data_IF_375603808603
#
_entry.id   IF_375603808603
#
_cell.length_a   1.000
_cell.length_b   1.000
_cell.length_c   1.000
_cell.angle_alpha   90.00
_cell.angle_beta   90.00
_cell.angle_gamma   90.00
#
_symmetry.space_group_name_H-M   'P 1'
#
loop_
_entity.id
_entity.type
_entity.pdbx_description
1 polymer ?
#
# COMPACT_ATOMS: atom_id res chain seq x y z
N UNK A 1 27.57 -20.55 24.47
CA UNK A 1 26.46 -22.10 24.84
C UNK A 1 28.08 -22.77 23.84
N UNK A 2 28.66 -22.08 22.54
CA UNK A 2 29.09 -22.67 21.33
C UNK A 2 30.87 -22.55 21.71
N UNK A 3 31.50 -21.75 22.27
CA UNK A 3 32.77 -21.85 22.71
C UNK A 3 33.42 -22.52 23.52
N UNK A 4 32.07 -23.16 24.76
CA UNK A 4 32.67 -24.23 25.82
C UNK A 4 33.06 -25.60 25.45
N UNK A 5 32.93 -26.09 23.74
CA UNK A 5 33.33 -27.11 24.03
C UNK A 5 34.86 -27.18 23.25
N UNK A 6 35.40 -26.30 22.78
CA UNK A 6 36.50 -25.80 22.15
C UNK A 6 38.44 -25.93 22.47
N UNK A 7 38.22 -26.81 23.91
CA UNK A 7 39.40 -26.98 24.71
C UNK A 7 40.25 -27.97 24.47
N UNK A 8 39.82 -29.02 23.50
CA UNK A 8 40.59 -30.36 23.72
C UNK A 8 40.87 -31.19 22.75
N UNK A 9 41.46 -30.31 21.27
CA UNK A 9 41.37 -30.84 20.36
C UNK A 9 42.75 -30.02 19.67
N UNK A 10 43.75 -30.90 19.37
CA UNK A 10 44.88 -30.21 18.16
C UNK A 10 44.41 -29.13 17.00
N UNK A 11 45.39 -28.48 17.05
CA UNK A 11 44.83 -27.14 15.91
C UNK A 11 44.67 -27.81 14.66
N UNK A 12 44.77 -29.11 14.14
CA UNK A 12 43.96 -29.51 12.82
C UNK A 12 42.76 -30.41 12.88
N UNK A 13 42.10 -30.53 14.24
CA UNK A 13 40.80 -30.77 14.60
C UNK A 13 39.80 -29.99 14.80
N UNK A 14 40.42 -28.35 15.24
CA UNK A 14 39.51 -27.34 15.44
C UNK A 14 39.27 -26.83 13.81
N UNK A 15 39.93 -26.47 12.96
CA UNK A 15 40.39 -26.09 12.08
C UNK A 15 38.75 -27.38 10.91
N UNK A 16 38.79 -28.73 11.47
CA UNK A 16 37.91 -29.48 10.05
C UNK A 16 36.41 -29.09 10.80
N UNK A 17 36.48 -29.68 12.25
CA UNK A 17 34.93 -28.92 12.67
C UNK A 17 34.43 -27.70 12.20
N UNK A 18 35.43 -26.27 12.67
CA UNK A 18 34.94 -24.90 11.82
C UNK A 18 34.20 -25.08 10.56
N UNK A 19 35.08 -25.94 9.52
CA UNK A 19 35.03 -26.32 8.14
C UNK A 19 33.50 -27.33 8.28
N UNK A 20 33.79 -28.02 8.77
CA UNK A 20 32.28 -28.99 8.84
C UNK A 20 30.75 -28.06 9.15
N UNK A 21 31.04 -27.02 10.18
CA UNK A 21 30.09 -26.16 10.08
C UNK A 21 29.91 -24.78 9.89
N UNK A 22 30.73 -24.90 8.60
CA UNK A 22 30.73 -23.51 8.22
C UNK A 22 29.98 -24.34 6.68
N UNK A 23 30.14 -25.52 6.45
CA UNK A 23 29.54 -26.16 5.20
C UNK A 23 28.12 -26.66 5.37
N UNK A 24 27.78 -26.67 6.76
CA UNK A 24 26.52 -26.93 7.08
C UNK A 24 25.66 -25.54 6.86
N UNK A 25 25.84 -24.36 7.56
CA UNK A 25 25.37 -23.39 7.77
C UNK A 25 25.41 -22.85 6.08
N UNK A 26 26.59 -23.32 4.97
CA UNK A 26 26.30 -22.85 3.54
C UNK A 26 25.63 -23.66 3.30
N UNK A 27 25.09 -24.81 3.22
CA UNK A 27 24.29 -25.87 2.79
C UNK A 27 22.58 -25.49 3.22
N UNK A 28 22.39 -25.22 4.33
CA UNK A 28 21.19 -24.37 4.79
C UNK A 28 21.01 -23.12 4.40
N UNK A 29 21.96 -22.28 4.28
CA UNK A 29 21.98 -20.88 3.35
C UNK A 29 21.21 -21.13 2.40
N UNK A 30 22.01 -22.46 0.84
CA UNK A 30 21.59 -22.43 -0.43
C UNK A 30 20.59 -23.25 -0.02
N UNK A 31 19.72 -24.17 0.56
CA UNK A 31 18.30 -24.37 1.13
C UNK A 31 17.55 -23.74 1.26
N UNK A 32 17.79 -22.38 2.48
CA UNK A 32 16.97 -20.97 2.40
C UNK A 32 16.93 -20.66 0.72
N UNK A 33 17.66 -20.39 0.31
CA UNK A 33 17.68 -19.63 -1.14
C UNK A 33 16.83 -20.51 -2.14
N UNK A 34 17.26 -21.79 -2.40
CA UNK A 34 16.35 -22.58 -3.24
C UNK A 34 15.05 -22.85 -2.41
N UNK A 35 14.77 -22.52 -1.34
CA UNK A 35 13.00 -22.88 -0.61
C UNK A 35 12.68 -21.51 -0.98
N UNK A 36 13.14 -20.15 -1.18
CA UNK A 36 12.59 -19.20 -1.33
C UNK A 36 12.74 -19.05 -2.98
N UNK A 37 13.86 -19.61 -4.12
CA UNK A 37 13.41 -19.19 -4.70
C UNK A 37 12.09 -20.24 -5.38
N UNK A 38 11.96 -21.56 -4.88
CA UNK A 38 10.87 -22.36 -5.19
C UNK A 38 9.38 -21.03 -4.51
N UNK A 39 9.36 -20.76 -3.27
CA UNK A 39 8.18 -19.90 -2.94
C UNK A 39 8.22 -18.88 -3.50
N UNK A 40 8.99 -18.39 -4.47
CA UNK A 40 8.83 -17.12 -5.42
C UNK A 40 8.32 -17.58 -6.81
N UNK A 41 8.94 -18.70 -6.82
CA UNK A 41 8.19 -19.72 -8.84
C UNK A 41 6.99 -20.01 -8.75
N UNK A 42 6.50 -20.72 -7.24
CA UNK A 42 5.40 -20.62 -6.82
C UNK A 42 4.55 -20.24 -6.75
N UNK A 43 4.78 -18.59 -6.12
CA UNK A 43 4.06 -17.27 -6.08
C UNK A 43 4.03 -16.64 -7.27
N UNK A 44 4.79 -16.64 -8.57
CA UNK A 44 5.02 -15.99 -10.19
C UNK A 44 3.75 -17.29 -10.64
N UNK A 45 4.10 -18.68 -10.70
CA UNK A 45 2.91 -19.45 -11.45
C UNK A 45 1.69 -19.13 -10.90
N UNK A 46 1.19 -18.92 -9.39
CA UNK A 46 -0.06 -18.66 -8.86
C UNK A 46 -0.51 -17.49 -9.07
N UNK A 47 0.32 -16.61 -10.17
CA UNK A 47 0.26 -15.09 -9.97
C UNK A 47 -0.16 -15.01 -11.66
N UNK A 48 0.26 -16.07 -12.63
CA UNK A 48 0.07 -16.03 -13.71
C UNK A 48 -1.22 -17.37 -14.37
N UNK A 49 -1.55 -18.17 -13.43
CA UNK A 49 -2.40 -18.96 -13.69
C UNK A 49 -3.77 -18.47 -13.51
N UNK A 50 -3.99 -17.59 -12.70
CA UNK A 50 -4.90 -16.46 -12.26
C UNK A 50 -5.52 -15.67 -13.28
N UNK A 51 -4.77 -15.00 -14.54
CA UNK A 51 -5.04 -14.13 -15.43
C UNK A 51 -5.66 -14.79 -16.58
N UNK A 52 -6.88 -15.66 -16.70
CA UNK A 52 -7.22 -16.16 -17.91
C UNK A 52 -9.02 -16.28 -17.16
N UNK A 53 -9.53 -14.56 -17.93
CA UNK A 53 -10.63 -14.07 -17.51
C UNK A 53 -11.61 -14.39 -18.69
N UNK A 54 -11.50 -15.60 -19.47
CA UNK A 54 -12.06 -15.11 -21.07
C UNK A 54 -12.28 -14.34 -21.57
N UNK A 55 -13.42 -13.48 -21.92
CA UNK A 55 -13.34 -12.50 -22.66
C UNK A 55 -13.39 -11.82 -22.18
N UNK A 56 -13.07 -10.67 -21.28
CA UNK A 56 -13.74 -9.67 -20.70
C UNK A 56 -14.90 -8.68 -21.14
N UNK A 57 -16.11 -8.49 -20.05
CA UNK A 57 -17.17 -7.53 -20.60
C UNK A 57 -16.86 -6.13 -21.14
N UNK A 58 -17.45 -5.69 -22.12
CA UNK A 58 -16.82 -4.47 -22.64
C UNK A 58 -17.53 -3.29 -21.72
N UNK A 59 -16.45 -2.89 -21.06
CA UNK A 59 -16.34 -1.20 -20.57
C UNK A 59 -16.77 -1.64 -19.01
N UNK A 60 -16.59 -2.68 -18.70
CA UNK A 60 -16.48 -2.98 -16.84
C UNK A 60 -14.61 -3.47 -17.04
N UNK A 61 -14.69 -2.52 -15.65
CA UNK A 61 -13.47 -2.81 -14.77
C UNK A 61 -13.08 -4.23 -13.98
N UNK A 62 -12.26 -5.09 -14.23
CA UNK A 62 -11.57 -6.04 -13.31
C UNK A 62 -10.66 -5.40 -12.47
N UNK A 63 -11.28 -5.71 -11.19
CA UNK A 63 -10.46 -4.56 -10.27
C UNK A 63 -9.66 -5.60 -9.67
N UNK A 64 -8.21 -5.98 -9.59
CA UNK A 64 -7.53 -6.94 -8.18
C UNK A 64 -6.90 -5.20 -7.18
N UNK A 65 -7.37 -6.56 -6.48
CA UNK A 65 -6.77 -5.71 -4.97
C UNK A 65 -7.40 -6.58 -3.70
N UNK A 66 -6.79 -5.94 -2.67
CA UNK A 66 -6.61 -6.77 -1.04
C UNK A 66 -8.07 -6.63 -0.79
N UNK A 67 -8.32 -7.89 0.14
CA UNK A 67 -9.24 -8.53 0.51
C UNK A 67 -10.09 -7.12 1.42
N UNK A 68 -10.95 -6.99 1.79
CA UNK A 68 -11.82 -6.15 2.83
C UNK A 68 -11.52 -6.29 3.99
N UNK A 69 -11.48 -5.66 4.94
CA UNK A 69 -11.70 -5.54 6.59
C UNK A 69 -12.78 -5.48 7.12
N UNK A 70 -13.11 -5.67 7.97
CA UNK A 70 -14.56 -5.21 8.95
C UNK A 70 -14.42 -3.73 9.07
N UNK A 71 -13.35 -3.39 9.06
CA UNK A 71 -12.73 -1.52 9.79
C UNK A 71 -12.63 -1.25 8.28
N UNK A 72 -12.16 -1.39 7.56
CA UNK A 72 -11.38 -0.19 6.07
C UNK A 72 -12.26 -1.49 5.23
N UNK A 73 -12.67 -0.49 3.99
CA UNK A 73 -12.75 -1.13 2.65
C UNK A 73 -11.43 -2.08 2.19
N UNK A 74 -10.54 -0.85 1.90
CA UNK A 74 -8.78 -1.68 2.28
C UNK A 74 -8.04 -1.52 3.22
N UNK A 75 -7.41 -2.32 2.95
CA UNK A 75 -5.53 -1.87 4.13
C UNK A 75 -4.95 -1.34 2.93
N UNK A 76 -4.64 -1.04 1.97
CA UNK A 76 -3.90 -0.71 0.95
C UNK A 76 -4.45 0.85 0.46
N UNK A 77 -3.97 2.01 0.57
CA UNK A 77 -4.67 3.18 0.21
C UNK A 77 -4.84 3.16 -1.53
N UNK A 78 -3.74 2.90 -1.89
CA UNK A 78 -3.65 2.79 -3.42
C UNK A 78 -4.92 1.49 -4.23
N UNK A 79 -5.12 0.76 -3.18
CA UNK A 79 -6.41 0.21 -3.92
C UNK A 79 -7.89 0.97 -3.41
N UNK A 80 -7.93 1.38 -2.52
CA UNK A 80 -8.71 2.21 -1.91
C UNK A 80 -9.07 3.12 -2.78
N UNK A 81 -8.05 4.05 -3.24
CA UNK A 81 -8.13 4.99 -4.71
C UNK A 81 -9.01 4.48 -5.70
N UNK A 82 -8.13 3.56 -5.92
CA UNK A 82 -9.26 2.91 -7.52
C UNK A 82 -10.42 2.74 -6.98
N UNK A 83 -10.74 2.01 -6.28
CA UNK A 83 -12.27 1.49 -5.75
C UNK A 83 -12.93 2.51 -5.43
N UNK A 84 -12.34 4.07 -5.06
CA UNK A 84 -13.17 4.82 -4.61
C UNK A 84 -13.68 5.71 -6.17
N UNK A 85 -12.83 5.83 -6.77
CA UNK A 85 -12.99 6.58 -8.34
C UNK A 85 -13.89 5.64 -8.76
N UNK A 86 -13.74 4.12 -8.94
CA UNK A 86 -14.99 3.65 -9.59
C UNK A 86 -16.29 3.58 -9.00
N UNK A 87 -16.76 3.87 -7.85
CA UNK A 87 -17.82 3.68 -7.27
C UNK A 87 -18.25 4.92 -7.19
N UNK A 88 -17.30 6.43 -6.96
CA UNK A 88 -17.76 7.59 -7.06
C UNK A 88 -18.52 7.75 -8.54
N UNK A 89 -17.81 8.16 -9.47
CA UNK A 89 -18.26 7.89 -11.11
C UNK A 89 -19.25 6.21 -11.45
N UNK A 90 -19.90 6.09 -10.30
CA UNK A 90 -20.54 4.60 -11.32
C UNK A 90 -20.42 3.59 -12.04
N UNK A 91 -19.10 3.40 -12.41
CA UNK A 91 -18.27 2.55 -13.38
C UNK A 91 -18.48 1.71 -13.21
N UNK A 92 -18.66 0.65 -13.68
CA UNK A 92 -18.94 -0.75 -13.76
C UNK A 92 -17.65 -1.66 -13.41
N UNK A 93 -17.52 -2.23 -12.57
CA UNK A 93 -16.59 -2.78 -12.05
C UNK A 93 -16.83 -4.17 -11.23
N UNK A 94 -15.86 -5.41 -11.00
CA UNK A 94 -16.19 -6.59 -10.40
C UNK A 94 -14.68 -6.22 -9.58
N UNK A 95 -14.55 -6.16 -8.65
CA UNK A 95 -13.66 -6.46 -6.91
C UNK A 95 -13.20 -8.12 -7.26
N UNK A 96 -11.98 -8.12 -7.87
CA UNK A 96 -11.16 -9.62 -8.10
C UNK A 96 -10.29 -9.60 -6.52
N UNK A 97 -10.54 -9.89 -5.55
CA UNK A 97 -9.93 -10.06 -4.24
C UNK A 97 -8.64 -11.13 -4.30
N UNK A 98 -7.66 -10.53 -3.97
CA UNK A 98 -6.49 -11.79 -4.18
C UNK A 98 -5.25 -11.15 -2.65
N UNK A 99 -4.46 -11.85 -2.20
CA UNK A 99 -3.29 -11.79 -1.39
C UNK A 99 -1.95 -11.42 -1.89
N UNK A 100 -1.91 -12.56 -3.18
CA UNK A 100 -0.53 -12.64 -3.75
C UNK A 100 -0.27 -12.16 -5.24
N UNK A 101 -1.40 -12.24 -6.08
CA UNK A 101 -1.66 -11.76 -7.42
C UNK A 101 -1.11 -10.02 -7.62
N UNK A 102 -0.43 -10.31 -8.66
CA UNK A 102 0.49 -8.85 -9.41
C UNK A 102 0.47 -8.32 -10.55
N UNK A 103 0.15 -7.35 -11.23
CA UNK A 103 0.87 -6.88 -12.35
C UNK A 103 1.72 -7.19 -13.12
N UNK A 104 1.79 -7.07 -14.01
CA UNK A 104 3.39 -7.72 -14.98
C UNK A 104 4.49 -7.29 -14.10
N UNK A 105 4.30 -5.89 -13.62
CA UNK A 105 4.92 -5.03 -13.27
C UNK A 105 5.14 -5.22 -11.69
N UNK A 106 4.44 -6.30 -10.72
CA UNK A 106 4.90 -6.07 -9.63
C UNK A 106 3.59 -5.39 -8.37
N UNK A 107 2.63 -4.68 -9.28
CA UNK A 107 2.23 -4.01 -8.64
C UNK A 107 0.94 -4.59 -8.55
N UNK A 108 0.34 -3.57 -6.67
CA UNK A 108 -1.32 -4.02 -7.03
C UNK A 108 -2.20 -2.30 -6.36
N UNK A 109 -2.75 -2.15 -6.87
CA UNK A 109 -3.79 -2.61 -7.64
C UNK A 109 -3.52 -2.41 -8.79
N UNK A 110 -4.12 -3.50 -10.02
CA UNK A 110 -3.82 -3.61 -11.22
C UNK A 110 -5.58 -3.94 -11.85
N UNK A 111 -5.94 -3.79 -12.46
CA UNK A 111 -6.97 -3.69 -13.44
C UNK A 111 -6.76 -4.59 -14.17
N UNK A 112 -7.96 -5.67 -15.32
CA UNK A 112 -8.27 -5.84 -16.18
C UNK A 112 -9.43 -4.92 -17.04
N UNK A 113 -9.17 -4.06 -18.14
CA UNK A 113 -10.28 -3.58 -18.85
C UNK A 113 -9.83 -3.51 -20.15
N UNK A 114 -10.98 -3.80 -21.28
CA UNK A 114 -11.35 -4.25 -22.29
C UNK A 114 -10.26 -4.77 -22.97
N UNK A 115 -9.94 -6.03 -21.97
CA UNK A 115 -8.58 -6.69 -22.72
C UNK A 115 -7.35 -6.31 -22.24
N UNK A 116 -7.02 -4.91 -21.75
CA UNK A 116 -5.81 -4.41 -21.18
C UNK A 116 -5.48 -4.73 -19.80
N UNK A 117 -4.36 -4.99 -19.40
CA UNK A 117 -3.61 -4.49 -18.16
C UNK A 117 -3.26 -3.84 -18.36
N UNK A 118 -3.99 -2.44 -17.05
CA UNK A 118 -3.39 -1.57 -16.79
C UNK A 118 -3.24 -1.32 -15.09
N UNK A 119 -1.54 -0.98 -14.45
CA UNK A 119 -1.44 -0.71 -12.80
C UNK A 119 -1.02 0.53 -12.89
N UNK A 120 -0.68 0.13 -11.32
CA UNK A 120 -0.67 1.87 -10.68
C UNK A 120 -1.69 2.58 -10.61
N UNK A 121 -2.00 3.05 -9.87
CA UNK A 121 -3.51 3.98 -9.36
C UNK A 121 -3.84 5.11 -9.88
N UNK A 122 -2.59 5.71 -10.16
CA UNK A 122 -2.71 7.21 -11.08
C UNK A 122 -2.62 6.50 -12.62
N UNK A 123 -2.44 6.27 -13.38
CA UNK A 123 -2.00 5.60 -14.25
C UNK A 123 -3.39 4.85 -14.59
N UNK A 124 -4.02 4.24 -13.95
CA UNK A 124 -5.67 3.64 -14.03
C UNK A 124 -6.34 4.52 -14.23
N UNK A 125 -6.30 5.47 -13.18
CA UNK A 125 -7.53 6.88 -12.82
C UNK A 125 -7.92 7.42 -14.43
N UNK A 126 -5.93 7.86 -15.01
CA UNK A 126 -6.43 8.47 -15.75
C UNK A 126 -6.40 7.74 -16.80
N UNK A 127 -6.34 6.80 -17.31
CA UNK A 127 -7.37 5.99 -18.44
C UNK A 127 -8.13 5.99 -18.53
N UNK A 128 -9.26 5.36 -17.53
CA UNK A 128 -10.34 5.59 -16.84
C UNK A 128 -11.07 7.28 -17.41
N UNK A 129 -10.35 7.86 -16.91
CA UNK A 129 -11.15 9.33 -17.16
C UNK A 129 -11.32 10.18 -18.30
N UNK A 130 -10.02 9.24 -19.22
CA UNK A 130 -10.07 9.68 -20.30
C UNK A 130 -11.27 9.13 -21.20
N UNK A 131 -11.79 7.62 -20.76
CA UNK A 131 -12.10 6.23 -21.38
C UNK A 131 -13.52 7.14 -21.34
N UNK A 132 -13.90 7.71 -20.04
CA UNK A 132 -15.30 7.97 -19.69
C UNK A 132 -16.05 9.46 -19.73
N UNK A 133 -14.66 10.15 -20.22
CA UNK A 133 -14.79 11.74 -20.15
C UNK A 133 -15.20 12.25 -19.10
N UNK A 134 -14.17 11.96 -18.05
CA UNK A 134 -14.93 12.18 -16.47
C UNK A 134 -13.88 13.64 -16.09
N UNK A 135 -12.83 14.12 -16.94
CA UNK A 135 -12.43 14.96 -16.27
C UNK A 135 -12.86 16.10 -15.52
N UNK A 136 -12.19 16.63 -14.42
CA UNK A 136 -12.75 17.36 -13.03
C UNK A 136 -12.41 18.71 -14.02
N UNK A 137 -13.64 19.43 -13.86
CA UNK A 137 -13.76 21.09 -14.00
C UNK A 137 -12.62 21.87 -13.21
N UNK A 138 -11.35 22.14 -13.59
CA UNK A 138 -10.33 22.65 -12.74
C UNK A 138 -9.69 23.70 -13.54
N UNK A 139 -9.41 24.83 -13.12
CA UNK A 139 -8.52 26.21 -13.15
C UNK A 139 -7.33 25.30 -13.80
N UNK A 140 -6.31 25.73 -14.68
CA UNK A 140 -4.74 25.74 -15.10
C UNK A 140 -3.98 25.28 -13.86
N UNK A 141 -4.16 26.42 -12.37
CA UNK A 141 -3.50 26.84 -11.86
C UNK A 141 -3.86 25.00 -10.48
N UNK A 142 -5.06 25.30 -10.25
CA UNK A 142 -5.60 24.33 -9.54
C UNK A 142 -5.54 23.01 -9.66
N UNK A 143 -5.61 22.53 -11.44
CA UNK A 143 -5.05 21.44 -11.76
C UNK A 143 -3.09 20.75 -11.18
N UNK A 144 -2.63 22.24 -11.94
CA UNK A 144 -1.08 21.88 -11.03
C UNK A 144 -1.24 21.53 -9.83
N UNK A 145 -1.81 22.54 -9.09
CA UNK A 145 -1.74 22.32 -7.75
C UNK A 145 -2.09 20.81 -6.85
N UNK A 146 -3.09 20.08 -8.12
CA UNK A 146 -3.94 18.89 -7.57
C UNK A 146 -3.20 18.12 -8.01
N UNK A 147 -2.49 17.98 -9.52
CA UNK A 147 -1.09 16.75 -9.82
C UNK A 147 -0.02 16.69 -8.20
N UNK A 148 0.32 17.97 -7.87
CA UNK A 148 1.62 17.97 -7.15
C UNK A 148 1.18 17.26 -5.39
N UNK A 149 -0.20 17.68 -5.15
CA UNK A 149 -0.93 17.21 -4.02
C UNK A 149 -0.82 15.93 -4.29
N UNK A 150 -1.24 15.34 -5.21
CA UNK A 150 -1.27 13.43 -5.66
C UNK A 150 0.59 13.42 -5.10
N UNK A 151 1.33 13.70 -6.23
CA UNK A 151 2.74 13.31 -5.78
C UNK A 151 2.73 13.50 -4.24
N UNK A 152 2.52 14.14 -3.19
CA UNK A 152 2.84 14.81 -2.14
C UNK A 152 2.24 13.64 -1.46
N UNK A 153 1.12 13.22 -1.52
CA UNK A 153 0.24 12.48 -0.89
C UNK A 153 0.72 11.24 -0.61
N UNK A 154 0.71 10.39 -2.01
CA UNK A 154 0.90 9.26 -2.87
C UNK A 154 2.35 9.13 -1.78
N UNK A 155 3.56 9.95 -1.56
CA UNK A 155 5.13 9.89 -1.59
C UNK A 155 5.03 9.79 -0.17
N UNK A 156 4.17 10.99 0.79
CA UNK A 156 4.16 10.60 2.09
C UNK A 156 3.29 10.24 3.02
N UNK A 157 2.50 9.88 2.60
CA UNK A 157 1.15 9.32 3.36
C UNK A 157 1.62 7.60 3.28
N UNK A 158 1.85 7.33 2.26
CA UNK A 158 1.82 6.02 1.70
C UNK A 158 3.31 5.20 2.92
N UNK A 159 4.40 6.04 2.99
CA UNK A 159 5.43 5.84 3.69
C UNK A 159 4.94 5.52 5.26
N UNK A 160 4.24 6.48 6.16
CA UNK A 160 3.52 6.45 7.22
C UNK A 160 2.48 4.89 7.49
N UNK A 161 1.66 4.71 6.56
CA UNK A 161 0.86 3.43 6.38
C UNK A 161 2.25 2.62 6.08
N UNK A 162 2.99 2.28 5.53
CA UNK A 162 3.98 1.15 5.30
C UNK A 162 4.54 0.73 6.44
N UNK A 163 5.39 1.81 7.11
CA UNK A 163 5.96 1.98 9.05
C UNK A 163 5.28 1.45 9.91
N UNK A 164 3.78 1.15 9.79
CA UNK A 164 3.01 1.16 10.68
C UNK A 164 2.26 -0.09 10.53
N UNK A 165 2.09 -0.71 9.44
CA UNK A 165 1.15 -1.88 8.81
C UNK A 165 2.73 -3.34 9.64
N UNK A 166 3.39 -2.78 10.09
CA UNK A 166 4.68 -3.76 10.59
C UNK A 166 4.52 -4.00 12.09
N UNK A 167 3.87 -4.60 12.94
CA UNK A 167 3.50 -5.09 14.18
C UNK A 167 5.34 -4.80 14.80
N UNK A 168 5.37 -4.63 15.60
CA UNK A 168 6.38 -4.43 16.43
C UNK A 168 6.77 -5.96 16.89
N UNK A 169 5.99 -7.04 17.00
CA UNK A 169 6.44 -9.06 17.00
C UNK A 169 6.78 -8.99 15.94
N UNK A 170 6.63 -8.50 14.74
CA UNK A 170 7.32 -9.22 13.67
C UNK A 170 8.60 -8.69 13.20
N UNK A 171 8.79 -7.82 14.81
CA UNK A 171 10.52 -7.48 14.79
C UNK A 171 11.09 -8.56 15.97
N UNK A 172 10.61 -9.67 16.00
CA UNK A 172 11.35 -10.72 16.76
C UNK A 172 12.16 -11.36 16.18
N UNK A 173 13.07 -11.97 16.70
CA UNK A 173 14.13 -12.66 16.21
C UNK A 173 14.11 -13.39 14.70
N UNK A 174 13.07 -13.76 15.33
CA UNK A 174 12.59 -15.25 14.02
C UNK A 174 12.05 -14.63 12.85
N UNK A 175 12.00 -13.34 12.57
CA UNK A 175 11.57 -12.59 11.42
C UNK A 175 11.94 -11.19 11.15
N UNK A 176 13.24 -11.18 11.63
CA UNK A 176 14.61 -10.44 11.68
C UNK A 176 14.60 -10.34 9.83
N UNK A 177 14.87 -11.59 9.06
CA UNK A 177 15.66 -11.67 8.26
C UNK A 177 14.21 -11.17 7.10
N UNK A 178 12.77 -11.31 7.43
CA UNK A 178 11.60 -10.51 6.30
C UNK A 178 11.35 -9.09 6.66
N UNK A 179 11.95 -9.23 7.99
CA UNK A 179 11.83 -7.76 7.87
C UNK A 179 12.91 -7.16 7.46
N UNK A 180 13.92 -7.45 7.76
CA UNK A 180 15.53 -7.18 6.51
C UNK A 180 15.04 -6.82 5.23
N UNK A 181 14.68 -7.89 4.41
CA UNK A 181 14.14 -8.38 3.04
C UNK A 181 12.88 -6.94 2.78
N UNK A 182 11.82 -7.01 3.17
CA UNK A 182 11.07 -6.23 3.04
C UNK A 182 11.98 -4.51 3.20
N UNK A 183 12.45 -4.24 4.46
CA UNK A 183 12.92 -2.90 4.71
C UNK A 183 13.99 -2.61 3.37
N UNK A 184 14.67 -3.09 3.17
CA UNK A 184 15.41 -3.17 1.94
C UNK A 184 14.93 -2.95 0.60
N UNK A 185 14.06 -3.60 0.57
CA UNK A 185 13.02 -3.76 -0.89
C UNK A 185 12.45 -2.68 -1.08
N UNK A 186 12.21 -1.96 0.02
CA UNK A 186 11.49 -0.23 0.73
C UNK A 186 12.35 0.82 -0.05
N UNK A 187 13.31 0.57 0.94
CA UNK A 187 14.66 1.60 0.72
C UNK A 187 15.20 1.93 -0.93
N UNK A 188 15.13 0.70 -1.56
CA UNK A 188 15.23 0.44 -3.13
C UNK A 188 13.90 1.74 -3.79
N UNK A 189 12.91 1.19 -2.86
CA UNK A 189 12.18 1.83 -3.78
C UNK A 189 11.96 3.38 -3.13
N UNK A 190 12.50 3.54 -2.40
CA UNK A 190 12.68 5.55 -1.91
C UNK A 190 11.61 5.80 -0.93
N UNK A 191 10.96 4.73 -0.47
CA UNK A 191 9.92 4.75 0.42
C UNK A 191 10.21 4.78 1.49
N UNK A 192 11.84 4.10 2.25
CA UNK A 192 11.59 4.47 3.46
C UNK A 192 12.99 5.70 4.05
N UNK A 193 13.14 6.50 3.49
CA UNK A 193 14.20 7.61 3.80
C UNK A 193 14.70 8.69 4.61
N UNK A 194 13.64 8.58 5.36
CA UNK A 194 13.87 9.52 6.53
C UNK A 194 13.85 9.01 8.22
N UNK A 195 14.04 10.19 9.06
CA UNK A 195 14.44 9.85 10.32
C UNK A 195 13.01 9.73 11.12
N UNK A 196 12.47 9.09 11.89
CA UNK A 196 11.27 9.06 12.24
C UNK A 196 10.73 10.16 12.64
N UNK A 197 11.27 10.85 13.71
CA UNK A 197 10.76 12.31 14.04
C UNK A 197 10.51 13.15 12.99
N UNK A 198 11.35 13.36 11.59
CA UNK A 198 11.17 14.22 10.62
C UNK A 198 9.77 13.81 10.13
N UNK A 199 9.51 12.41 9.34
CA UNK A 199 8.79 11.94 9.32
C UNK A 199 7.25 12.42 9.88
N UNK A 200 6.65 12.29 11.19
CA UNK A 200 5.63 13.31 11.84
C UNK A 200 5.85 14.51 12.34
N UNK A 201 6.31 15.25 11.65
CA UNK A 201 6.33 16.67 11.89
C UNK A 201 6.14 16.64 10.00
N UNK A 202 6.66 16.30 9.42
CA UNK A 202 6.56 16.31 8.03
C UNK A 202 5.16 16.14 7.68
N UNK A 203 4.50 14.87 8.42
CA UNK A 203 2.90 14.52 8.20
C UNK A 203 2.14 15.63 8.82
N UNK A 204 2.21 16.13 10.01
CA UNK A 204 1.54 17.02 10.54
C UNK A 204 1.28 18.15 9.46
N UNK A 205 2.74 18.74 8.58
CA UNK A 205 2.69 19.93 7.87
C UNK A 205 1.82 19.25 6.43
N UNK A 206 1.81 18.33 6.45
CA UNK A 206 1.03 17.57 5.18
C UNK A 206 -0.46 18.00 5.33
N UNK A 207 -0.77 17.37 6.46
CA UNK A 207 -2.10 17.53 6.76
C UNK A 207 -2.68 19.24 7.35
N UNK A 208 -1.77 19.82 7.31
CA UNK A 208 -2.04 21.17 7.67
C UNK A 208 -2.72 21.89 6.45
N UNK A 209 -1.28 21.88 5.38
CA UNK A 209 -1.59 21.94 4.38
C UNK A 209 -2.90 21.55 3.50
N UNK A 210 -2.80 20.13 3.80
CA UNK A 210 -3.73 19.81 3.20
C UNK A 210 -5.71 20.39 3.40
N UNK A 211 -5.88 20.23 5.29
CA UNK A 211 -6.96 20.69 5.90
C UNK A 211 -7.04 22.34 4.91
N UNK A 212 -5.73 23.28 4.98
CA UNK A 212 -6.13 24.35 4.51
C UNK A 212 -6.61 24.35 3.29
N UNK A 213 -6.07 23.80 2.39
CA UNK A 213 -6.73 23.44 0.79
C UNK A 213 -7.93 23.27 0.78
N UNK A 214 -8.94 22.04 1.64
CA UNK A 214 -9.83 21.43 1.49
C UNK A 214 -10.86 22.66 2.47
N UNK A 215 -10.13 23.39 3.37
CA UNK A 215 -11.43 24.91 4.11
C UNK A 215 -13.09 23.93 4.12
N UNK A 216 -13.43 24.89 4.03
CA UNK A 216 -14.62 24.42 3.82
C UNK A 216 -15.42 23.63 2.51
N UNK A 217 -14.91 23.63 1.75
CA UNK A 217 -15.10 22.97 0.46
C UNK A 217 -15.59 21.64 0.71
N UNK A 218 -17.02 21.15 0.07
CA UNK A 218 -16.71 19.23 -0.38
C UNK A 218 -15.30 18.68 -0.42
N UNK A 219 -14.49 18.88 -1.75
CA UNK A 219 -13.59 18.34 -2.07
C UNK A 219 -12.24 19.14 -2.17
N UNK A 220 -11.04 18.86 -2.44
CA UNK A 220 -10.45 20.14 -2.32
C UNK A 220 -10.10 21.14 -2.76
N UNK A 221 -10.88 21.10 -4.24
CA UNK A 221 -10.84 22.30 -5.56
C UNK A 221 -12.27 22.82 -5.96
N UNK A 222 -13.43 21.92 -5.00
CA UNK A 222 -14.91 22.49 -5.22
C UNK A 222 -15.87 21.37 -4.59
N UNK A 223 -16.57 20.85 -5.35
CA UNK A 223 -18.06 20.45 -5.36
C UNK A 223 -17.60 18.78 -5.69
N UNK A 224 -16.73 18.55 -6.79
CA UNK A 224 -16.73 17.32 -7.50
C UNK A 224 -14.62 16.82 -6.85
N UNK A 225 -14.97 15.78 -6.81
CA UNK A 225 -13.69 15.28 -6.78
C UNK A 225 -12.57 14.89 -7.61
N UNK A 226 -11.30 15.08 -7.48
CA UNK A 226 -10.60 14.96 -9.06
C UNK A 226 -9.79 13.95 -8.07
N UNK A 227 -8.40 13.52 -8.80
CA UNK A 227 -7.68 12.84 -8.82
C UNK A 227 -6.56 12.37 -7.15
N UNK A 228 -6.97 14.18 -6.47
CA UNK A 228 -5.88 14.32 -5.35
C UNK A 228 -7.36 14.07 -4.19
N UNK A 229 -8.10 14.16 -4.37
CA UNK A 229 -9.15 14.01 -3.62
C UNK A 229 -9.17 12.15 -3.07
N UNK A 230 -8.84 11.62 -4.47
CA UNK A 230 -9.34 10.13 -4.26
C UNK A 230 -7.83 9.55 -3.68
N UNK A 231 -6.88 10.36 -3.84
CA UNK A 231 -5.41 10.07 -3.04
C UNK A 231 -5.73 10.23 -1.61
N UNK A 232 -6.50 11.60 -1.61
CA UNK A 232 -6.43 11.96 0.13
C UNK A 232 -7.07 11.35 0.98
N UNK A 233 -8.34 10.95 0.68
CA UNK A 233 -9.70 9.85 0.81
C UNK A 233 -8.94 8.82 1.77
N UNK A 234 -8.33 8.04 0.39
CA UNK A 234 -7.66 6.65 0.57
C UNK A 234 -6.88 6.47 1.33
N UNK A 235 -5.40 7.50 1.48
CA UNK A 235 -4.70 7.55 2.65
C UNK A 235 -5.31 7.65 3.94
N UNK A 236 -5.63 8.99 4.05
CA UNK A 236 -6.53 9.60 5.70
C UNK A 236 -7.36 8.17 5.84
N UNK A 237 -8.53 7.69 5.31
CA UNK A 237 -9.31 6.49 5.65
C UNK A 237 -8.46 5.18 6.28
N UNK A 238 -7.57 4.73 5.29
CA UNK A 238 -6.43 3.62 5.53
C UNK A 238 -5.66 3.95 6.65
N UNK A 239 -5.36 5.00 7.14
CA UNK A 239 -4.48 5.87 8.42
C UNK A 239 -5.74 5.87 9.45
N UNK A 240 -6.86 6.05 9.78
CA UNK A 240 -7.88 6.26 10.89
C UNK A 240 -8.85 5.14 10.99
N UNK A 241 -9.07 4.32 9.96
CA UNK A 241 -9.70 3.00 10.05
C UNK A 241 -8.48 1.72 10.37
N UNK A 242 -7.72 1.80 11.26
CA UNK A 242 -6.74 0.73 11.41
C UNK A 242 -7.54 0.04 12.29
N UNK A 243 -6.99 -1.19 12.90
CA UNK A 243 -7.10 -2.46 13.85
C UNK A 243 -6.51 -2.00 15.16
N UNK A 244 -5.57 -0.76 15.11
CA UNK A 244 -4.95 -0.77 16.48
C UNK A 244 -4.85 0.83 16.69
N UNK A 245 -5.12 1.50 17.80
CA UNK A 245 -5.37 2.93 17.65
C UNK A 245 -3.79 3.32 17.78
N UNK A 246 -3.92 4.32 17.19
CA UNK A 246 -2.34 5.45 16.46
C UNK A 246 -2.71 6.19 17.28
N UNK A 247 -1.50 7.52 17.13
CA UNK A 247 -1.62 9.16 17.48
C UNK A 247 -1.94 9.73 16.31
N UNK A 248 -2.13 9.10 15.14
CA UNK A 248 -2.83 10.06 14.38
C UNK A 248 -4.26 10.14 13.82
N UNK A 249 -4.50 8.97 14.39
CA UNK A 249 -6.36 9.19 14.84
C UNK A 249 -6.47 10.31 15.91
N UNK A 250 -5.93 10.20 16.82
CA UNK A 250 -5.96 11.24 17.88
C UNK A 250 -5.59 12.50 17.23
N UNK A 251 -4.94 12.75 17.09
CA UNK A 251 -4.54 14.07 15.50
C UNK A 251 -5.52 14.51 14.58
N UNK A 252 -6.40 13.39 13.70
CA UNK A 252 -7.39 14.07 12.87
C UNK A 252 -8.67 14.42 14.14
N UNK A 253 -8.70 13.62 15.66
CA UNK A 253 -9.92 13.31 15.56
C UNK A 253 -10.38 15.12 16.44
N UNK A 254 -8.54 15.46 17.30
CA UNK A 254 -8.41 16.64 17.71
C UNK A 254 -8.10 17.75 16.95
N UNK A 255 -6.84 17.70 16.43
CA UNK A 255 -6.35 19.38 15.69
C UNK A 255 -6.62 19.24 14.43
N UNK A 256 -7.30 18.04 13.19
CA UNK A 256 -7.73 18.63 12.07
C UNK A 256 -9.34 17.88 11.92
N UNK A 257 -10.66 18.13 12.53
CA UNK A 257 -11.83 17.90 12.35
C UNK A 257 -12.62 17.72 10.72
N UNK A 258 -11.43 18.67 10.24
CA UNK A 258 -12.78 19.03 9.13
C UNK A 258 -11.86 17.70 7.89
N UNK A 259 -10.61 17.37 8.57
CA UNK A 259 -10.52 15.85 7.74
C UNK A 259 -10.53 15.03 8.15
N UNK A 260 -11.30 14.53 9.36
CA UNK A 260 -11.97 13.45 9.87
C UNK A 260 -13.18 13.67 9.17
N UNK A 261 -14.54 14.43 8.97
CA UNK A 261 -15.39 15.00 8.50
C UNK A 261 -15.91 14.84 7.11
N UNK A 262 -14.56 14.97 6.21
CA UNK A 262 -14.22 14.57 5.02
C UNK A 262 -14.62 12.80 5.16
N UNK A 263 -13.33 12.57 5.84
CA UNK A 263 -12.88 10.84 5.58
C UNK A 263 -14.81 10.51 6.17
N UNK A 264 -15.66 10.61 7.20
CA UNK A 264 -16.37 10.04 7.03
C UNK A 264 -17.72 10.28 5.97
N UNK A 265 -18.11 11.48 5.45
CA UNK A 265 -18.34 12.09 4.25
C UNK A 265 -18.12 11.06 3.20
N UNK A 266 -17.03 11.20 2.93
CA UNK A 266 -16.48 10.34 1.32
C UNK A 266 -16.71 8.56 1.67
N UNK A 267 -16.29 8.38 2.96
CA UNK A 267 -16.73 6.66 3.24
C UNK A 267 -18.43 6.64 3.26
N UNK A 268 -18.99 7.39 3.30
CA UNK A 268 -20.63 7.51 3.58
C UNK A 268 -21.03 6.98 2.15
N UNK A 269 -20.78 8.04 1.19
CA UNK A 269 -21.02 8.56 0.21
C UNK A 269 -20.82 7.00 -1.06
N UNK A 270 -19.62 6.74 -0.42
CA UNK A 270 -18.71 5.90 -1.64
C UNK A 270 -18.93 3.85 -0.89
N UNK A 271 -19.32 3.91 0.35
CA UNK A 271 -19.05 2.35 0.96
C UNK A 271 -20.00 2.31 2.13
N UNK A 272 -21.29 2.25 1.58
CA UNK A 272 -22.47 2.82 2.41
C UNK A 272 -22.36 1.42 3.21
N UNK A 273 -22.10 0.07 2.82
CA UNK A 273 -21.25 -0.81 4.22
C UNK A 273 -20.62 -0.71 5.04
N UNK A 274 -19.74 -0.02 5.21
CA UNK A 274 -19.28 0.47 6.16
C UNK A 274 -19.24 1.28 7.08
N UNK A 275 -20.95 1.63 7.06
CA UNK A 275 -21.34 2.77 7.90
C UNK A 275 -21.90 2.13 9.00
N UNK A 276 -22.08 0.70 9.28
CA UNK A 276 -22.35 0.08 10.82
C UNK A 276 -21.91 -0.20 11.28
N UNK A 277 -20.14 0.49 11.74
CA UNK A 277 -18.75 0.04 12.29
C UNK A 277 -18.24 1.24 13.12
N UNK A 278 -18.55 2.70 12.68
CA UNK A 278 -18.60 3.82 13.18
C UNK A 278 -20.11 5.04 13.71
#
# INVERSE_FOLDING_TARGET
MVFYYLKDFDSVGAIFQIFAVLIVFITFKKGIWILLGYIQEKFRSLSENTKDFGTPEKDTVYLFQFHRTKLSPNSSPFCLKVETFLRYHKIPHKPIFTQFQRSKQGLLPFIIFNGKEIFDSNLIINELEKHFDLQPQLSSIESAIAQLAVQAIDNSLAKNVFNRLMPEFLASLSFKHVYGFAKNRLKSLHILSLPEENIYQGLKDNLRALDEILGEKKYLFGNEPNLADFALFSHLCTMYYTAYNQPLKDILDTEYPRLQKYIERTLTENFPEFRMYY
#
